data_IF_223931900967
#
_entry.id   IF_223931900967
#
_cell.length_a   1.000
_cell.length_b   1.000
_cell.length_c   1.000
_cell.angle_alpha   90.00
_cell.angle_beta   90.00
_cell.angle_gamma   90.00
#
_symmetry.space_group_name_H-M   'P 1'
#
loop_
_entity.id
_entity.type
_entity.pdbx_description
1 polymer ?
#
# COMPACT_ATOMS: atom_id res chain seq x y z
N UNK A 1 3.18 -17.76 -7.91
CA UNK A 1 3.96 -18.86 -7.31
C UNK A 1 5.27 -19.32 -7.52
N UNK A 2 6.28 -19.29 -7.41
CA UNK A 2 7.53 -20.67 -7.97
C UNK A 2 7.26 -21.81 -7.45
N UNK A 3 7.29 -22.78 -8.34
CA UNK A 3 6.97 -24.17 -8.25
C UNK A 3 8.94 -24.82 -7.87
N UNK A 4 8.97 -24.87 -6.63
CA UNK A 4 10.06 -25.08 -6.66
C UNK A 4 10.71 -26.41 -6.76
N UNK A 5 9.87 -27.18 -7.69
CA UNK A 5 9.97 -28.81 -8.33
C UNK A 5 10.07 -28.97 -9.39
N UNK A 6 9.65 -27.76 -10.33
CA UNK A 6 9.72 -27.77 -11.46
C UNK A 6 10.39 -26.91 -12.02
N UNK A 7 10.40 -25.89 -11.09
CA UNK A 7 11.75 -24.77 -11.21
C UNK A 7 10.82 -23.53 -12.22
N UNK A 8 10.11 -23.35 -12.14
CA UNK A 8 9.22 -22.27 -12.99
C UNK A 8 8.00 -21.79 -11.71
N UNK A 9 7.89 -20.53 -12.90
CA UNK A 9 6.65 -19.58 -12.22
C UNK A 9 5.18 -20.17 -12.93
N UNK A 10 4.16 -20.55 -11.54
CA UNK A 10 2.89 -20.75 -12.00
C UNK A 10 2.30 -19.80 -12.79
N UNK A 11 0.62 -20.07 -12.77
CA UNK A 11 0.10 -18.57 -13.66
C UNK A 11 -0.32 -17.76 -12.43
N UNK A 12 -0.22 -16.06 -13.16
CA UNK A 12 -0.06 -14.96 -12.51
C UNK A 12 -1.39 -14.90 -11.81
N UNK A 13 -1.82 -14.71 -10.48
CA UNK A 13 -2.91 -14.08 -9.93
C UNK A 13 -3.59 -13.07 -10.62
N UNK A 14 -4.98 -13.08 -11.02
CA UNK A 14 -5.34 -12.47 -11.38
C UNK A 14 -5.63 -10.75 -10.90
N UNK A 15 -5.48 -9.96 -11.44
CA UNK A 15 -5.58 -8.67 -10.37
C UNK A 15 -7.52 -8.44 -10.61
N UNK A 16 -7.90 -7.58 -9.92
CA UNK A 16 -9.18 -7.34 -9.61
C UNK A 16 -9.92 -7.00 -10.97
N UNK A 17 -11.08 -7.09 -11.18
CA UNK A 17 -11.44 -6.42 -12.67
C UNK A 17 -10.56 -6.55 -13.85
N UNK A 18 -9.67 -7.47 -13.81
CA UNK A 18 -9.15 -8.12 -15.06
C UNK A 18 -7.91 -7.31 -15.91
N UNK A 19 -6.74 -7.53 -16.57
CA UNK A 19 -5.87 -6.85 -16.75
C UNK A 19 -6.30 -5.75 -18.36
N UNK A 20 -7.28 -5.93 -18.53
CA UNK A 20 -7.82 -5.14 -19.89
C UNK A 20 -8.51 -3.46 -19.73
N UNK A 21 -8.88 -3.05 -18.53
CA UNK A 21 -9.14 -1.93 -18.40
C UNK A 21 -8.12 -0.95 -18.49
N UNK A 22 -7.80 0.38 -19.36
CA UNK A 22 -7.15 1.61 -19.34
C UNK A 22 -7.22 2.60 -17.97
N UNK A 23 -8.43 1.86 -17.14
CA UNK A 23 -7.99 2.49 -15.53
C UNK A 23 -6.62 2.27 -15.01
N UNK A 24 -5.92 0.91 -15.06
CA UNK A 24 -4.78 0.81 -14.44
C UNK A 24 -3.49 1.29 -15.00
N UNK A 25 -3.54 1.81 -16.70
CA UNK A 25 -2.14 2.75 -17.39
C UNK A 25 -2.31 4.26 -16.55
N UNK A 26 -3.67 4.03 -15.64
CA UNK A 26 -3.56 6.15 -15.04
C UNK A 26 -3.75 5.85 -13.47
N UNK A 27 -3.52 4.61 -12.91
CA UNK A 27 -3.45 4.11 -11.77
C UNK A 27 -2.35 3.95 -11.05
N UNK A 28 -2.37 3.85 -9.92
CA UNK A 28 -1.07 3.44 -8.87
C UNK A 28 -1.34 2.22 -8.14
N UNK A 29 -0.56 1.02 -8.67
CA UNK A 29 -0.87 -0.08 -7.56
C UNK A 29 0.17 -0.86 -7.01
N UNK A 30 -0.29 -0.85 -5.18
CA UNK A 30 0.97 -1.13 -4.67
C UNK A 30 0.36 -2.66 -3.80
N UNK A 31 0.92 -3.01 -3.69
CA UNK A 31 1.17 -4.40 -2.37
C UNK A 31 1.61 -4.34 -1.15
N UNK A 32 0.82 -4.26 -0.46
CA UNK A 32 1.32 -4.79 1.03
C UNK A 32 0.77 -6.00 1.72
N UNK A 33 1.25 -6.96 2.76
CA UNK A 33 1.66 -7.55 3.47
C UNK A 33 -0.06 -7.53 4.15
N UNK A 34 -0.48 -8.47 4.20
CA UNK A 34 -2.31 -8.37 5.13
C UNK A 34 -1.93 -9.90 5.97
N UNK A 35 -2.25 -9.45 7.56
CA UNK A 35 -1.55 -10.73 8.19
C UNK A 35 -0.49 -11.83 7.45
N UNK A 36 -0.72 -13.08 7.85
CA UNK A 36 0.77 -14.30 7.77
C UNK A 36 0.45 -14.66 5.93
N UNK A 37 -0.59 -14.76 5.54
CA UNK A 37 -0.78 -15.68 4.32
C UNK A 37 -1.82 -14.91 3.41
N UNK A 38 -1.88 -13.88 3.14
CA UNK A 38 -2.58 -12.56 2.14
C UNK A 38 -1.67 -11.15 2.04
N UNK A 39 -2.28 -10.78 0.74
CA UNK A 39 -1.93 -9.60 0.40
C UNK A 39 -2.86 -8.74 0.36
N UNK A 40 -2.40 -7.20 0.60
CA UNK A 40 -3.19 -6.37 0.36
C UNK A 40 -2.80 -5.83 -1.26
N UNK A 41 -4.17 -5.62 -1.86
CA UNK A 41 -3.29 -4.14 -2.91
C UNK A 41 -4.33 -2.87 -2.68
N UNK A 42 -3.67 -1.92 -3.13
CA UNK A 42 -4.07 -1.05 -2.79
C UNK A 42 -4.38 -0.12 -4.47
N UNK A 43 -5.40 0.44 -4.85
CA UNK A 43 -5.53 1.04 -6.11
C UNK A 43 -5.72 2.18 -5.65
N UNK A 44 -5.30 3.24 -7.02
CA UNK A 44 -5.46 4.49 -6.87
C UNK A 44 -5.97 5.05 -8.10
N UNK A 45 -6.71 5.64 -8.59
CA UNK A 45 -7.12 6.26 -9.97
C UNK A 45 -6.59 7.62 -9.97
N UNK A 46 -5.50 8.09 -10.81
CA UNK A 46 -5.14 9.08 -11.05
C UNK A 46 -6.28 10.08 -11.01
N UNK A 47 -7.59 9.69 -11.52
CA UNK A 47 -8.16 10.81 -12.12
C UNK A 47 -9.55 11.22 -11.17
N UNK A 48 -10.07 10.16 -10.40
CA UNK A 48 -11.15 9.89 -9.58
C UNK A 48 -10.10 10.52 -7.87
N UNK A 49 -9.29 10.13 -7.90
CA UNK A 49 -8.11 10.17 -6.12
C UNK A 49 -9.30 9.40 -5.23
N UNK A 50 -9.86 8.40 -5.55
CA UNK A 50 -10.49 7.44 -5.48
C UNK A 50 -9.45 6.35 -4.67
N UNK A 51 -9.10 6.12 -3.04
CA UNK A 51 -8.43 4.32 -3.05
C UNK A 51 -9.28 3.21 -3.20
N UNK A 52 -9.20 2.02 -3.63
CA UNK A 52 -9.84 0.96 -3.79
C UNK A 52 -8.27 0.13 -2.76
N UNK A 53 -9.00 -0.93 -1.84
CA UNK A 53 -8.16 -1.72 -1.39
C UNK A 53 -9.10 -3.25 -1.57
N UNK A 54 -8.40 -3.98 -2.33
CA UNK A 54 -8.54 -5.39 -2.20
C UNK A 54 -7.65 -6.12 -1.21
N UNK A 55 -7.84 -7.52 -0.42
CA UNK A 55 -7.44 -8.37 -0.21
C UNK A 55 -7.39 -9.54 -0.50
N UNK A 56 -6.53 -10.53 -0.65
CA UNK A 56 -6.67 -12.05 -1.10
C UNK A 56 -7.42 -13.17 0.06
N UNK A 57 -7.91 -13.54 -0.66
CA UNK A 57 -8.56 -14.70 0.25
C UNK A 57 -7.17 -15.92 0.73
N UNK A 58 -6.27 -16.09 -0.19
CA UNK A 58 -5.10 -16.62 0.58
C UNK A 58 -3.68 -16.27 -0.45
N UNK A 59 -2.86 -16.31 -0.33
CA UNK A 59 -1.53 -16.74 -1.20
C UNK A 59 -1.45 -17.71 -2.30
N UNK A 60 -1.68 -18.71 -1.79
CA UNK A 60 -1.91 -19.93 -3.10
C UNK A 60 -2.40 -19.58 -4.51
N UNK A 61 -1.49 -20.21 -5.18
CA UNK A 61 -1.90 -19.44 -6.59
C UNK A 61 -3.05 -20.21 -7.39
N UNK A 62 -3.79 -21.23 -6.54
CA UNK A 62 -5.11 -21.79 -7.47
C UNK A 62 -6.01 -21.08 -7.04
N UNK A 63 -6.40 -21.03 -5.80
CA UNK A 63 -7.64 -20.62 -5.13
C UNK A 63 -7.58 -18.79 -4.48
N UNK A 64 -5.93 -18.07 -4.67
CA UNK A 64 -6.33 -16.82 -4.66
C UNK A 64 -7.26 -15.93 -5.24
N UNK A 65 -7.87 -15.38 -4.55
CA UNK A 65 -8.68 -14.26 -5.76
C UNK A 65 -8.87 -13.11 -4.38
N UNK A 66 -8.64 -11.74 -5.05
CA UNK A 66 -8.92 -10.55 -4.48
C UNK A 66 -9.92 -9.88 -4.40
N UNK A 67 -10.44 -9.98 -2.72
CA UNK A 67 -11.90 -9.33 -2.24
C UNK A 67 -11.85 -7.87 -1.56
N UNK A 68 -12.74 -7.24 -2.45
CA UNK A 68 -12.50 -5.89 -2.14
C UNK A 68 -12.90 -5.86 -0.55
N UNK A 69 -12.11 -4.96 0.23
CA UNK A 69 -12.29 -4.26 1.38
C UNK A 69 -12.81 -3.39 2.11
N UNK A 70 -12.14 -2.27 1.39
CA UNK A 70 -12.24 -0.39 1.22
C UNK A 70 -12.26 0.55 0.35
N UNK A 71 -13.45 1.51 0.41
CA UNK A 71 -13.35 2.23 -0.92
C UNK A 71 -12.95 3.69 -0.18
N UNK A 72 -11.94 4.83 0.16
CA UNK A 72 -11.34 5.62 1.25
C UNK A 72 -11.81 6.90 -0.13
N UNK A 73 -12.51 7.65 -0.23
CA UNK A 73 -12.37 9.03 -1.15
C UNK A 73 -11.10 10.11 -0.49
N UNK A 74 -9.83 9.92 -0.83
CA UNK A 74 -8.98 10.87 -0.47
C UNK A 74 -9.32 12.48 -0.76
N UNK A 75 -10.39 13.11 -0.40
CA UNK A 75 -10.46 14.56 -1.39
C UNK A 75 -9.85 15.76 -0.03
N UNK A 76 -9.84 16.92 -0.74
CA UNK A 76 -9.27 18.10 0.27
C UNK A 76 -7.84 18.23 0.73
N UNK A 77 -7.81 17.69 1.72
CA UNK A 77 -6.59 18.22 2.45
C UNK A 77 -5.63 16.78 2.93
N UNK A 78 -6.58 15.63 2.45
CA UNK A 78 -6.15 13.97 2.29
C UNK A 78 -5.84 13.40 1.00
N UNK A 79 -5.13 15.11 0.10
CA UNK A 79 -4.75 14.44 -1.66
C UNK A 79 -4.22 14.10 -1.15
N UNK A 80 -3.62 12.74 -1.70
CA UNK A 80 -2.03 12.22 -2.65
C UNK A 80 -1.99 12.28 -4.12
N UNK A 81 -1.34 12.99 -4.77
CA UNK A 81 -1.06 12.78 -5.97
C UNK A 81 -0.37 11.15 -6.30
N UNK A 82 0.09 10.64 -6.01
CA UNK A 82 0.51 9.39 -5.58
C UNK A 82 0.91 8.43 -4.57
N UNK A 83 0.40 7.38 -4.51
CA UNK A 83 0.06 6.20 -3.13
C UNK A 83 1.62 5.62 -3.61
N UNK A 84 2.50 5.48 -2.55
CA UNK A 84 3.36 5.44 -2.79
C UNK A 84 3.21 3.89 -2.02
N UNK A 85 3.08 3.88 -0.97
CA UNK A 85 2.94 2.86 -0.21
C UNK A 85 2.25 2.24 0.89
N UNK A 86 1.46 1.31 1.38
CA UNK A 86 0.09 1.29 2.29
C UNK A 86 0.92 0.28 3.38
N UNK A 87 0.17 -0.13 4.32
CA UNK A 87 0.19 -0.87 5.61
C UNK A 87 -1.55 -1.05 5.98
N UNK A 88 -1.96 -2.33 6.44
CA UNK A 88 -3.18 -2.51 7.27
C UNK A 88 -2.61 -3.48 7.88
N UNK A 89 -3.66 -2.91 9.31
CA UNK A 89 -3.47 -3.92 9.99
C UNK A 89 -4.78 -4.06 10.51
N UNK A 90 -5.06 -5.44 10.38
CA UNK A 90 -6.34 -6.53 10.52
C UNK A 90 -6.55 -6.42 12.00
N UNK A 91 -5.95 -6.20 12.84
CA UNK A 91 -6.17 -6.16 14.75
C UNK A 91 -7.14 -4.63 14.91
N UNK A 92 -6.45 -4.18 14.60
CA UNK A 92 -7.06 -2.64 14.70
C UNK A 92 -8.06 -1.33 13.78
N UNK A 93 -7.85 -2.31 12.42
CA UNK A 93 -8.30 -2.25 11.23
C UNK A 93 -7.93 -0.36 11.09
N UNK A 94 -6.57 -0.05 11.15
CA UNK A 94 -6.40 0.75 10.83
C UNK A 94 -5.70 0.88 9.49
N UNK A 95 -5.86 1.48 8.73
CA UNK A 95 -5.24 1.90 6.78
C UNK A 95 -4.25 3.07 7.31
N UNK A 96 -2.75 3.39 6.76
CA UNK A 96 -1.51 3.83 6.51
C UNK A 96 -1.35 4.13 5.25
N UNK A 97 -1.88 5.12 4.93
CA UNK A 97 -1.33 5.36 2.92
C UNK A 97 -0.16 6.29 3.28
N UNK A 98 0.98 5.67 2.79
CA UNK A 98 2.38 7.06 2.42
C UNK A 98 1.81 7.83 0.69
N UNK A 99 2.43 8.84 0.57
CA UNK A 99 2.04 9.18 -0.86
C UNK A 99 2.98 10.81 -0.85
N UNK A 100 2.59 10.69 -1.93
CA UNK A 100 3.55 12.37 -1.88
C UNK A 100 2.54 13.31 -2.52
N UNK A 101 2.14 14.08 -2.29
CA UNK A 101 1.23 15.37 -2.20
C UNK A 101 1.76 17.01 -3.51
N UNK A 102 1.43 16.90 -4.32
CA UNK A 102 1.84 17.73 -5.29
C UNK A 102 1.95 19.17 -4.59
N UNK A 103 3.10 20.08 -4.46
CA UNK A 103 3.12 21.35 -4.48
C UNK A 103 4.47 22.10 -4.72
N UNK A 104 4.77 23.01 -4.28
CA UNK A 104 6.14 23.85 -4.95
C UNK A 104 7.32 22.57 -4.60
N UNK A 105 7.56 21.87 -4.04
CA UNK A 105 8.46 21.35 -2.94
C UNK A 105 7.85 20.19 -2.80
N UNK A 106 8.09 18.64 -3.19
CA UNK A 106 7.42 17.03 -3.26
C UNK A 106 7.51 16.91 -1.56
N UNK A 107 6.75 16.83 -1.11
CA UNK A 107 6.35 16.06 0.44
C UNK A 107 6.08 14.85 0.56
N UNK A 108 6.81 14.09 1.62
CA UNK A 108 5.60 12.85 1.84
C UNK A 108 4.69 12.90 2.95
N UNK A 109 3.83 12.25 2.65
CA UNK A 109 2.64 12.57 3.82
C UNK A 109 2.37 11.31 4.05
N UNK A 110 1.80 10.83 4.92
CA UNK A 110 1.15 9.24 5.59
C UNK A 110 -0.16 9.98 6.01
N UNK A 111 -0.98 9.09 5.70
CA UNK A 111 -2.31 9.48 6.10
C UNK A 111 -3.02 7.89 6.65
N UNK A 112 -3.17 8.14 8.21
CA UNK A 112 -3.98 7.29 8.95
C UNK A 112 -4.98 7.15 9.12
N UNK A 113 -5.91 6.24 8.44
CA UNK A 113 -7.48 6.11 9.18
C UNK A 113 -7.62 5.04 9.30
N UNK A 114 -8.06 5.31 10.56
CA UNK A 114 -9.15 4.82 11.55
C UNK A 114 -10.11 4.12 11.25
N UNK A 115 -11.31 3.12 12.27
CA UNK A 115 -12.48 2.53 12.10
C UNK A 115 -13.67 3.96 12.05
N UNK A 116 -13.67 4.78 12.33
CA UNK A 116 -14.23 5.67 12.60
C UNK A 116 -14.53 6.86 11.50
N UNK A 117 -13.66 6.89 10.49
CA UNK A 117 -13.72 7.84 9.25
C UNK A 117 -13.10 8.70 9.58
N UNK A 118 -12.10 9.00 10.66
CA UNK A 118 -11.12 10.29 11.47
C UNK A 118 -9.76 9.45 10.68
N UNK A 119 -9.56 10.32 9.83
CA UNK A 119 -8.19 10.36 9.39
C UNK A 119 -7.12 11.52 9.84
N UNK A 120 -6.04 11.28 10.61
CA UNK A 120 -5.02 12.20 10.26
C UNK A 120 -3.61 12.06 9.62
N UNK A 121 -3.16 13.28 9.58
CA UNK A 121 -2.23 13.47 8.25
C UNK A 121 -0.98 14.08 8.63
N UNK A 122 -0.08 12.94 8.67
CA UNK A 122 1.21 13.11 9.44
C UNK A 122 2.45 13.55 8.08
N UNK A 123 2.55 15.04 8.18
CA UNK A 123 3.78 15.22 7.23
C UNK A 123 5.33 14.85 7.78
N UNK A 124 6.14 13.80 6.69
CA UNK A 124 6.67 13.75 7.02
C UNK A 124 8.42 13.90 6.80
N UNK A 125 8.03 14.89 6.33
CA UNK A 125 9.00 16.66 5.25
C UNK A 125 8.71 16.54 4.04
N UNK A 126 10.13 16.92 3.34
CA UNK A 126 10.71 17.24 2.39
C UNK A 126 11.04 16.13 1.63
N UNK A 127 11.27 15.47 0.43
CA UNK A 127 12.03 14.71 0.07
C UNK A 127 13.46 14.99 -0.29
N UNK A 128 14.29 14.82 -0.25
CA UNK A 128 15.47 15.04 -1.19
C UNK A 128 15.55 14.49 -2.39
N UNK A 129 14.92 13.61 -2.64
CA UNK A 129 14.51 13.81 -4.44
C UNK A 129 13.35 13.30 -4.23
N UNK A 130 12.81 13.85 -5.35
CA UNK A 130 11.35 14.04 -5.62
C UNK A 130 11.10 12.89 -6.31
N UNK A 131 12.06 12.09 -6.98
CA UNK A 131 11.66 10.61 -7.51
C UNK A 131 11.72 9.67 -6.24
N UNK A 132 11.93 9.65 -5.03
CA UNK A 132 11.92 8.76 -4.28
C UNK A 132 10.37 8.57 -3.34
N UNK A 133 9.98 7.34 -3.58
CA UNK A 133 8.50 6.85 -2.83
C UNK A 133 8.43 6.70 -1.84
N UNK A 134 8.15 7.04 -0.93
CA UNK A 134 7.63 7.28 0.57
C UNK A 134 7.14 5.49 0.98
N UNK A 135 7.98 5.13 2.08
CA UNK A 135 7.58 3.64 2.20
C UNK A 135 7.18 4.03 3.59
N UNK A 136 6.03 2.69 3.89
CA UNK A 136 5.52 2.73 5.39
C UNK A 136 5.80 1.08 5.43
N UNK A 137 6.09 0.86 6.80
CA UNK A 137 6.98 -0.23 7.04
C UNK A 137 5.84 -0.64 8.40
N UNK A 138 5.42 -2.14 8.83
CA UNK A 138 4.98 -2.74 10.36
C UNK A 138 6.37 -2.55 10.79
N UNK A 139 6.91 -1.90 11.92
CA UNK A 139 8.05 -2.09 12.88
C UNK A 139 7.82 -3.16 13.73
N UNK A 140 8.45 -4.22 14.27
CA UNK A 140 8.12 -4.72 15.66
C UNK A 140 9.26 -4.50 15.79
N UNK A 141 9.65 -3.59 17.02
CA UNK A 141 11.11 -3.73 17.65
C UNK A 141 11.47 -4.70 18.40
N UNK A 142 12.64 -5.27 17.82
CA UNK A 142 13.34 -6.08 18.78
C UNK A 142 13.77 -5.53 20.25
N UNK A 143 13.90 -6.65 21.09
CA UNK A 143 14.75 -6.45 22.14
C UNK A 143 15.97 -6.02 21.92
N UNK A 144 16.87 -6.30 20.88
CA UNK A 144 18.22 -6.39 21.03
C UNK A 144 18.68 -5.69 21.08
N UNK A 145 19.27 -5.10 22.17
CA UNK A 145 20.52 -3.67 22.15
C UNK A 145 21.61 -4.31 21.13
N UNK A 146 21.06 -2.95 20.37
CA UNK A 146 22.13 -2.83 18.94
C UNK A 146 23.39 -2.07 19.64
N UNK A 147 24.29 -2.77 19.81
CA UNK A 147 25.93 -2.14 20.29
C UNK A 147 25.98 -1.26 19.47
N UNK A 148 26.27 0.31 19.83
CA UNK A 148 26.64 1.42 19.48
C UNK A 148 28.22 0.64 18.71
N UNK A 149 28.87 0.64 17.76
CA UNK A 149 30.08 0.77 17.02
C UNK A 149 30.54 2.40 17.63
N UNK A 150 31.13 2.78 18.40
CA UNK A 150 31.73 3.93 18.96
C UNK A 150 33.03 4.08 17.82
N UNK A 151 32.55 5.36 16.79
CA UNK A 151 33.63 5.80 15.94
C UNK A 151 34.06 7.01 16.10
#
# INVERSE_FOLDING_TARGET
CFDFTRERFGPRLPLPNGHTSRAYSDATVTLSNFGEDQLAMLFQCKFTFWIKIWVTSKIEPEDASFLPVNMIPLTGHQYLADAGSFFMDEKTNILVVSGKVVGYVPRCIAHVVGKMGHSIKVDAGELSDPSCCPVVCSYVPSSVQIKQVLT
#
